data_IF_648847430589
#
_entry.id   IF_648847430589
#
_cell.length_a   1.000
_cell.length_b   1.000
_cell.length_c   1.000
_cell.angle_alpha   90.00
_cell.angle_beta   90.00
_cell.angle_gamma   90.00
#
_symmetry.space_group_name_H-M   'P 1'
#
loop_
_entity.id
_entity.type
_entity.pdbx_description
1 polymer ?
#
# COMPACT_ATOMS: atom_id res chain seq x y z
N UNK A 1 -23.74 -12.71 3.44
CA UNK A 1 -22.73 -11.43 2.91
C UNK A 1 -22.88 -11.65 1.75
N UNK A 2 -22.69 -10.68 0.78
CA UNK A 2 -22.26 -10.35 -0.41
C UNK A 2 -20.72 -10.33 -1.12
N UNK A 3 -20.44 -11.19 -2.09
CA UNK A 3 -18.72 -10.84 -2.36
C UNK A 3 -18.63 -9.59 -3.31
N UNK A 4 -17.35 -8.83 -2.69
CA UNK A 4 -17.08 -7.79 -3.46
C UNK A 4 -15.97 -8.32 -4.77
N UNK A 5 -16.07 -8.52 -5.79
CA UNK A 5 -14.96 -8.22 -6.98
C UNK A 5 -14.57 -6.94 -7.31
N UNK A 6 -12.97 -7.41 -8.31
CA UNK A 6 -12.38 -6.25 -9.16
C UNK A 6 -13.47 -5.68 -9.48
N UNK A 7 -13.44 -4.08 -10.05
CA UNK A 7 -14.67 -3.52 -10.74
C UNK A 7 -15.85 -3.57 -10.02
N UNK A 8 -16.54 -3.51 -9.20
CA UNK A 8 -17.67 -3.71 -8.66
C UNK A 8 -17.35 -2.38 -8.17
N UNK A 9 -18.54 -1.63 -8.20
CA UNK A 9 -18.91 -0.19 -7.78
C UNK A 9 -20.01 0.21 -6.95
N UNK A 10 -19.45 0.76 -6.51
CA UNK A 10 -20.61 1.44 -5.33
C UNK A 10 -20.79 3.17 -5.13
N UNK A 11 -22.22 3.35 -5.23
CA UNK A 11 -22.40 4.34 -5.73
C UNK A 11 -22.90 4.55 -4.10
N UNK A 12 -22.27 6.45 -3.42
CA UNK A 12 -21.93 7.03 -2.66
C UNK A 12 -23.16 8.19 -2.68
N UNK A 13 -23.55 8.60 -3.54
CA UNK A 13 -24.65 9.51 -3.91
C UNK A 13 -23.81 10.64 -4.47
N UNK A 14 -22.47 11.12 -3.62
CA UNK A 14 -21.89 12.03 -4.53
C UNK A 14 -20.16 12.03 -4.80
N UNK A 15 -20.25 10.39 -5.35
CA UNK A 15 -19.04 9.87 -6.03
C UNK A 15 -19.10 8.41 -5.76
N UNK A 16 -18.40 7.62 -6.89
CA UNK A 16 -18.27 6.32 -6.92
C UNK A 16 -17.27 5.91 -6.38
N UNK A 17 -16.88 4.55 -6.20
CA UNK A 17 -16.17 3.96 -5.15
C UNK A 17 -16.20 3.07 -6.22
N UNK A 18 -14.87 2.55 -6.80
CA UNK A 18 -14.42 1.40 -7.58
C UNK A 18 -13.79 0.40 -6.84
N UNK A 19 -14.00 -0.54 -6.47
CA UNK A 19 -13.26 -1.84 -6.06
C UNK A 19 -12.07 -2.38 -6.87
N UNK A 20 -10.58 -2.44 -6.20
CA UNK A 20 -9.62 -2.60 -7.06
C UNK A 20 -8.51 -4.04 -6.35
N UNK A 21 -8.61 -5.26 -7.02
CA UNK A 21 -8.04 -6.07 -6.76
C UNK A 21 -6.50 -6.25 -6.44
N UNK A 22 -5.89 -6.20 -5.01
CA UNK A 22 -4.59 -5.60 -4.86
C UNK A 22 -3.93 -6.86 -4.02
N UNK A 23 -3.56 -7.93 -4.88
CA UNK A 23 -3.01 -9.19 -3.65
C UNK A 23 -1.78 -9.11 -4.14
N UNK A 24 -0.95 -9.80 -2.97
CA UNK A 24 0.47 -9.84 -2.76
C UNK A 24 0.44 -10.16 -1.08
N UNK A 25 -0.30 -9.18 -0.27
CA UNK A 25 0.13 -9.29 1.19
C UNK A 25 -0.52 -10.52 1.46
N UNK A 26 -1.59 -10.62 0.63
CA UNK A 26 -3.06 -11.98 0.98
C UNK A 26 -3.45 -12.37 -0.70
N UNK A 27 -4.35 -12.74 -0.43
CA UNK A 27 -4.73 -13.51 -1.95
C UNK A 27 -6.02 -12.32 -2.09
N UNK A 28 -6.66 -12.19 -1.07
CA UNK A 28 -7.90 -11.54 -1.06
C UNK A 28 -7.66 -10.10 -1.34
N UNK A 29 -6.64 -9.29 -1.17
CA UNK A 29 -6.37 -7.72 -0.97
C UNK A 29 -7.49 -7.18 -1.57
N UNK A 30 -7.64 -6.30 -1.51
CA UNK A 30 -8.43 -5.39 -2.35
C UNK A 30 -8.45 -3.28 -1.78
N UNK A 31 -8.04 -2.59 -2.60
CA UNK A 31 -8.14 -1.32 -2.31
C UNK A 31 -9.57 -0.91 -3.22
N UNK A 32 -9.44 0.45 -2.83
CA UNK A 32 -11.07 1.15 -3.20
C UNK A 32 -11.24 2.42 -3.85
N UNK A 33 -10.68 2.88 -5.20
CA UNK A 33 -10.54 4.31 -5.65
C UNK A 33 -11.73 4.74 -6.25
N UNK A 34 -11.75 6.43 -5.43
CA UNK A 34 -12.82 7.35 -5.76
C UNK A 34 -12.42 8.00 -6.98
N UNK A 35 -13.54 8.10 -7.97
CA UNK A 35 -12.71 8.79 -9.28
C UNK A 35 -12.61 10.14 -9.25
N UNK A 36 -13.58 10.72 -9.02
CA UNK A 36 -13.97 11.90 -8.49
C UNK A 36 -12.75 12.75 -7.89
N UNK A 37 -12.49 12.22 -6.52
CA UNK A 37 -11.39 13.12 -6.13
C UNK A 37 -10.24 12.75 -6.18
N UNK A 38 -10.22 11.27 -7.06
CA UNK A 38 -8.36 10.34 -6.88
C UNK A 38 -8.17 9.85 -5.89
N UNK A 39 -9.15 9.93 -4.86
CA UNK A 39 -8.80 8.65 -3.67
C UNK A 39 -8.38 7.49 -3.40
N UNK A 40 -7.50 7.00 -3.39
CA UNK A 40 -7.44 5.41 -3.08
C UNK A 40 -7.04 5.39 -2.06
N UNK A 41 -7.66 4.32 -1.14
CA UNK A 41 -7.97 3.46 -0.08
C UNK A 41 -6.56 2.44 -0.60
N UNK A 42 -5.94 1.77 -0.07
CA UNK A 42 -5.01 1.26 -0.56
C UNK A 42 -5.18 -0.75 -0.31
N UNK A 43 -5.23 -0.42 1.64
CA UNK A 43 -5.44 -1.77 2.32
C UNK A 43 -4.11 -1.81 2.69
N UNK A 44 -3.55 -3.09 2.59
CA UNK A 44 -2.51 -3.84 3.27
C UNK A 44 -1.35 -3.71 2.36
N UNK A 45 -1.48 -3.45 0.68
CA UNK A 45 -0.55 -3.56 0.03
C UNK A 45 -0.02 -2.19 0.07
N UNK A 46 -0.21 -1.47 0.39
CA UNK A 46 0.62 -0.07 1.31
C UNK A 46 0.18 0.38 2.98
N UNK A 47 1.46 -0.22 3.91
CA UNK A 47 1.01 -0.10 5.20
C UNK A 47 0.92 1.01 5.60
N UNK A 48 2.22 1.96 5.19
CA UNK A 48 2.18 3.00 5.68
C UNK A 48 3.87 3.74 4.28
N UNK A 49 3.60 4.86 4.34
CA UNK A 49 4.56 5.58 3.07
C UNK A 49 6.29 5.45 3.88
N UNK A 50 6.70 4.69 4.86
CA UNK A 50 7.31 4.76 5.67
C UNK A 50 8.43 2.99 5.45
N UNK A 51 7.03 2.09 5.84
CA UNK A 51 7.32 0.69 5.58
C UNK A 51 6.41 -0.50 4.50
N UNK A 52 7.55 -0.86 4.18
CA UNK A 52 6.64 -1.86 3.02
C UNK A 52 6.13 -2.88 3.74
N UNK A 53 5.06 -3.54 2.64
CA UNK A 53 4.47 -4.98 3.23
C UNK A 53 5.39 -5.93 3.14
N UNK A 54 4.62 -7.13 4.15
CA UNK A 54 5.05 -8.07 3.91
C UNK A 54 4.16 -8.86 3.16
N UNK A 55 5.43 -9.66 2.51
CA UNK A 55 4.61 -11.03 1.67
C UNK A 55 5.14 -12.62 1.81
N UNK A 56 6.01 -12.69 2.76
CA UNK A 56 6.08 -14.04 3.41
C UNK A 56 5.53 -14.23 4.75
N UNK A 57 4.09 -14.11 4.28
CA UNK A 57 2.74 -15.02 5.21
C UNK A 57 2.47 -15.81 4.50
N UNK A 58 1.65 -16.54 4.63
CA UNK A 58 0.52 -17.58 4.21
C UNK A 58 -0.31 -16.80 3.08
N UNK A 59 -0.61 -16.62 1.75
CA UNK A 59 -1.55 -16.30 1.25
C UNK A 59 -0.68 -15.14 0.06
N UNK A 60 0.49 -14.44 1.02
CA UNK A 60 1.78 -12.89 0.08
C UNK A 60 2.32 -13.80 -1.38
N UNK A 61 2.62 -12.83 -1.69
CA UNK A 61 3.00 -13.33 -3.18
C UNK A 61 4.18 -12.06 -3.58
N UNK A 62 5.16 -11.80 -3.23
CA UNK A 62 6.26 -10.86 -3.65
C UNK A 62 5.72 -10.52 -5.11
N UNK A 63 5.84 -11.11 -6.20
CA UNK A 63 5.31 -10.50 -8.23
C UNK A 63 4.07 -10.35 -7.69
N UNK A 64 2.86 -10.95 -6.59
CA UNK A 64 1.40 -10.04 -7.25
C UNK A 64 1.90 -8.58 -6.18
N UNK A 65 2.28 -8.39 -4.74
CA UNK A 65 2.83 -7.19 -4.50
C UNK A 65 3.22 -6.00 -5.19
N UNK A 66 4.28 -6.58 -6.26
CA UNK A 66 4.96 -5.36 -7.10
C UNK A 66 3.73 -5.09 -8.29
N UNK A 67 3.48 -6.02 -8.80
CA UNK A 67 2.29 -6.01 -9.72
C UNK A 67 0.65 -4.99 -9.00
N UNK A 68 0.35 -5.31 -7.80
CA UNK A 68 -0.42 -4.30 -7.45
C UNK A 68 0.35 -3.16 -6.99
N UNK A 69 1.51 -2.81 -6.64
CA UNK A 69 2.06 -1.48 -6.97
C UNK A 69 1.83 -0.85 -7.92
N UNK A 70 2.45 -1.45 -8.95
CA UNK A 70 2.70 -1.11 -10.27
C UNK A 70 1.22 -0.59 -11.11
N UNK A 71 -0.14 -1.33 -10.47
CA UNK A 71 -1.33 -0.94 -11.13
C UNK A 71 -1.84 0.77 -10.17
N UNK A 72 -1.09 0.51 -8.46
CA UNK A 72 -1.70 1.70 -8.11
C UNK A 72 -0.64 2.41 -8.49
N UNK A 73 0.27 2.84 -9.13
CA UNK A 73 1.24 3.94 -9.91
C UNK A 73 0.61 4.34 -11.05
N UNK A 74 0.07 3.43 -12.00
CA UNK A 74 -0.55 3.28 -13.14
C UNK A 74 -1.78 4.33 -12.97
N UNK A 75 -2.38 4.14 -12.23
CA UNK A 75 -3.47 4.69 -11.50
C UNK A 75 -3.31 6.31 -11.61
N UNK A 76 -2.26 6.27 -10.96
CA UNK A 76 -2.14 7.63 -10.72
C UNK A 76 -2.61 8.84 -9.86
N UNK A 77 -3.40 7.66 -8.79
CA UNK A 77 -4.14 8.74 -7.44
C UNK A 77 -3.90 10.05 -7.26
N UNK A 78 -4.19 11.28 -7.27
CA UNK A 78 -4.01 12.39 -6.28
C UNK A 78 -3.97 12.25 -4.82
N UNK A 79 -4.37 11.11 -4.28
CA UNK A 79 -4.11 11.14 -2.80
C UNK A 79 -4.34 9.60 -1.88
N UNK A 80 -3.71 8.95 -1.03
CA UNK A 80 -3.33 7.69 -1.19
C UNK A 80 -3.46 7.67 0.62
N UNK A 81 -4.86 6.76 0.97
CA UNK A 81 -5.16 6.53 2.30
C UNK A 81 -4.52 5.29 2.60
N UNK A 82 -3.33 5.39 2.96
CA UNK A 82 -2.59 3.44 3.54
C UNK A 82 -3.20 3.32 4.46
N UNK A 83 -3.07 1.79 4.96
CA UNK A 83 -3.80 0.98 6.39
C UNK A 83 -3.51 1.36 7.54
N UNK A 84 -2.48 2.22 7.50
CA UNK A 84 -2.07 3.25 8.94
C UNK A 84 -1.61 4.29 8.72
N UNK A 85 -1.52 5.47 9.47
CA UNK A 85 -1.20 6.76 9.56
C UNK A 85 -1.55 7.52 9.07
N UNK A 86 -0.83 8.66 8.24
CA UNK A 86 -1.78 10.02 7.34
C UNK A 86 -1.72 9.44 6.19
N UNK A 87 -2.69 10.02 5.36
CA UNK A 87 -2.91 10.18 4.37
C UNK A 87 -1.15 10.50 3.39
N UNK A 88 -0.91 10.27 2.14
CA UNK A 88 0.08 10.83 1.41
C UNK A 88 -0.79 11.42 0.09
N UNK A 89 -0.36 12.47 -0.14
CA UNK A 89 -1.40 13.61 -1.42
C UNK A 89 -0.21 14.23 -1.60
N UNK A 90 -0.97 14.21 -3.25
CA UNK A 90 0.06 15.19 -4.08
C UNK A 90 1.09 13.81 -5.16
N UNK A 91 1.14 13.89 -6.19
CA UNK A 91 1.45 13.32 -7.20
C UNK A 91 2.66 13.04 -7.15
N UNK A 92 3.52 14.34 -7.18
CA UNK A 92 5.36 13.69 -6.80
C UNK A 92 5.22 13.04 -5.94
N UNK A 93 4.71 13.12 -4.27
CA UNK A 93 5.23 12.35 -3.33
C UNK A 93 4.59 10.86 -3.39
N UNK A 94 3.45 10.55 -4.10
CA UNK A 94 3.06 9.62 -4.70
C UNK A 94 3.68 8.70 -5.22
N UNK A 95 4.58 9.60 -6.59
CA UNK A 95 5.57 8.99 -6.95
C UNK A 95 6.76 8.46 -5.95
N UNK A 96 7.17 9.34 -5.59
CA UNK A 96 8.66 9.00 -5.04
C UNK A 96 8.31 7.92 -3.97
N UNK A 97 7.00 7.76 -2.97
CA UNK A 97 6.80 6.90 -2.30
C UNK A 97 6.70 5.31 -2.88
N UNK A 98 5.91 5.73 -4.09
CA UNK A 98 5.34 3.86 -4.81
C UNK A 98 6.93 4.05 -5.22
N UNK A 99 7.87 4.19 -5.74
CA UNK A 99 9.03 4.02 -6.33
C UNK A 99 10.23 3.74 -5.44
N UNK A 100 9.50 4.06 -4.19
CA UNK A 100 10.84 3.47 -2.73
C UNK A 100 10.52 2.20 -2.57
N UNK A 101 9.25 1.61 -2.66
CA UNK A 101 8.49 0.46 -2.26
C UNK A 101 9.03 -0.24 -3.39
N UNK A 102 8.27 -0.13 -4.56
CA UNK A 102 8.58 -0.80 -5.62
C UNK A 102 10.65 -1.24 -5.70
N UNK A 103 11.53 -0.19 -5.89
CA UNK A 103 12.62 -0.40 -5.89
C UNK A 103 13.10 -1.42 -4.54
N UNK A 104 12.43 -1.47 -3.67
CA UNK A 104 12.83 -2.33 -2.56
C UNK A 104 12.30 -3.47 -3.11
N UNK A 105 10.78 -3.86 -3.15
CA UNK A 105 10.18 -5.33 -3.85
C UNK A 105 10.89 -6.10 -4.54
N UNK A 106 11.53 -5.03 -6.17
CA UNK A 106 12.20 -5.74 -7.19
C UNK A 106 13.85 -6.02 -6.33
N UNK A 107 13.97 -5.60 -5.38
CA UNK A 107 15.77 -5.83 -5.20
C UNK A 107 15.38 -7.07 -3.86
N UNK A 108 14.48 -6.74 -3.62
CA UNK A 108 13.73 -8.34 -2.73
C UNK A 108 13.82 -9.77 -3.81
N UNK A 109 12.77 -9.35 -5.17
CA UNK A 109 12.90 -10.20 -6.06
C UNK A 109 14.02 -10.60 -6.69
N UNK A 110 15.25 -9.81 -6.93
CA UNK A 110 16.18 -10.12 -7.55
C UNK A 110 16.82 -10.79 -6.49
N UNK A 111 16.51 -10.81 -5.75
CA UNK A 111 17.49 -11.47 -4.06
C UNK A 111 17.03 -12.54 -3.49
N UNK A 112 16.36 -13.76 -4.68
CA UNK A 112 15.41 -14.47 -4.15
C UNK A 112 14.58 -14.48 -3.36
N UNK A 113 13.67 -13.38 -3.06
CA UNK A 113 12.83 -12.83 -1.61
C UNK A 113 13.00 -12.85 -0.60
N UNK A 114 14.67 -12.51 -0.50
CA UNK A 114 15.28 -12.31 1.02
C UNK A 114 15.14 -10.87 0.93
N UNK A 115 14.49 -10.05 2.73
CA UNK A 115 14.92 -8.90 2.37
C UNK A 115 16.24 -8.87 3.23
N UNK A 116 16.79 -7.34 3.18
CA UNK A 116 18.37 -7.22 3.26
C UNK A 116 18.35 -7.79 5.14
N UNK A 117 19.66 -8.05 5.20
CA UNK A 117 20.11 -8.86 6.30
C UNK A 117 19.85 -7.86 7.60
N UNK A 118 20.46 -6.72 7.22
CA UNK A 118 20.41 -5.43 8.33
C UNK A 118 19.03 -5.16 8.99
N UNK A 119 18.11 -5.77 8.28
CA UNK A 119 16.80 -4.74 8.67
C UNK A 119 16.17 -6.32 9.73
N UNK A 120 15.31 -5.62 10.50
CA UNK A 120 14.94 -6.73 12.15
C UNK A 120 13.45 -7.56 11.59
N UNK A 121 14.12 -8.94 11.82
CA UNK A 121 12.64 -9.71 11.44
C UNK A 121 11.47 -9.06 12.51
N UNK A 122 10.13 -9.00 11.51
CA UNK A 122 9.24 -8.18 11.90
C UNK A 122 8.94 -9.34 13.02
N UNK A 123 8.31 -8.86 14.24
CA UNK A 123 6.77 -9.41 14.87
C UNK A 123 6.20 -11.33 14.29
N UNK A 124 5.67 -12.40 14.43
CA UNK A 124 5.34 -12.99 13.61
C UNK A 124 3.48 -12.56 13.56
N UNK A 125 3.04 -11.42 14.35
CA UNK A 125 1.82 -10.66 14.20
C UNK A 125 2.13 -9.56 13.21
N UNK A 126 3.17 -8.95 12.46
CA UNK A 126 3.25 -7.74 12.05
C UNK A 126 2.80 -8.33 10.61
N UNK A 127 2.27 -7.20 9.91
CA UNK A 127 1.67 -7.54 8.40
C UNK A 127 3.15 -6.45 7.19
N UNK A 128 3.99 -5.74 8.31
CA UNK A 128 4.96 -4.73 7.34
C UNK A 128 6.29 -5.35 7.43
N UNK A 129 6.84 -4.63 7.12
CA UNK A 129 8.63 -4.97 7.58
C UNK A 129 8.95 -3.36 8.27
N UNK A 130 10.18 -3.22 8.54
CA UNK A 130 10.66 -2.23 9.77
C UNK A 130 12.43 -2.11 8.79
N UNK A 131 12.02 -0.83 8.22
CA UNK A 131 14.03 -0.09 7.45
C UNK A 131 14.55 -0.11 8.52
N UNK A 132 15.60 -0.66 8.56
CA UNK A 132 17.20 0.01 8.90
C UNK A 132 18.33 0.20 7.60
N UNK A 133 18.86 1.46 7.69
CA UNK A 133 17.57 2.99 8.81
C UNK A 133 16.46 2.74 8.15
N UNK A 134 15.83 3.74 9.20
CA UNK A 134 14.53 4.01 9.09
C UNK A 134 14.25 4.81 7.89
N UNK A 135 13.13 4.78 6.36
CA UNK A 135 12.78 5.01 5.92
C UNK A 135 12.25 6.56 6.26
N UNK A 136 12.17 7.87 5.28
CA UNK A 136 11.59 9.35 5.76
C UNK A 136 10.21 8.98 5.99
N UNK A 137 9.60 9.12 6.65
CA UNK A 137 8.16 9.74 7.23
C UNK A 137 8.02 11.26 7.16
N UNK A 138 7.45 11.84 5.94
CA UNK A 138 7.08 13.01 5.06
C UNK A 138 5.84 13.36 6.13
N UNK A 139 4.88 12.41 6.27
CA UNK A 139 3.21 13.23 6.17
C UNK A 139 3.11 13.00 7.47
N UNK A 140 2.45 13.86 8.40
CA UNK A 140 2.57 14.97 9.31
C UNK A 140 1.22 13.79 10.29
N UNK A 141 1.01 13.28 11.01
CA UNK A 141 -0.25 12.36 12.14
C UNK A 141 -0.56 14.08 12.92
N UNK A 142 -1.44 14.22 12.49
CA UNK A 142 -2.08 15.46 13.27
C UNK A 142 -2.98 14.71 14.25
N UNK A 143 -2.42 14.55 15.60
CA UNK A 143 -3.30 14.23 17.11
C UNK A 143 -4.68 14.98 17.09
N UNK A 144 -5.83 14.99 17.33
CA UNK A 144 -6.94 15.79 17.51
C UNK A 144 -6.63 16.87 19.35
N UNK A 145 -5.58 16.46 19.48
CA UNK A 145 -5.04 17.44 20.98
C UNK A 145 -4.96 18.43 20.98
N UNK A 146 -5.17 19.51 19.96
CA UNK A 146 -4.53 20.86 19.76
C UNK A 146 -5.80 21.74 19.45
N UNK A 147 -7.18 21.34 19.73
CA UNK A 147 -8.52 22.41 19.42
C UNK A 147 -8.96 22.64 20.88
#
# INVERSE_FOLDING_TARGET
CVPVNQGDVFNLGDGDIFSLSLPGHCTDGMGFFESQRGVLVTGAVLPRADTPCRWDMPGGSLPELITSLKTIHDLAPSSIVPARGPTIKGSERIDEVLNQHLNFLEDCQANDGEVPRSWPRPARTAYFLVSDPPWPLLEVEISSSDK
#
